data_IF_243271250899
#
_entry.id   IF_243271250899
#
_cell.length_a   1.000
_cell.length_b   1.000
_cell.length_c   1.000
_cell.angle_alpha   90.00
_cell.angle_beta   90.00
_cell.angle_gamma   90.00
#
_symmetry.space_group_name_H-M   'P 1'
#
loop_
_entity.id
_entity.type
_entity.pdbx_description
1 polymer ?
#
# COMPACT_ATOMS: atom_id res chain seq x y z
N UNK A 1 -11.50 -19.25 1.07
CA UNK A 1 -11.57 -18.27 -0.20
C UNK A 1 -11.29 -16.96 0.36
N UNK A 2 -10.28 -16.17 -0.33
CA UNK A 2 -9.58 -15.19 0.02
C UNK A 2 -10.67 -13.45 -0.19
N UNK A 3 -10.70 -12.89 0.68
CA UNK A 3 -11.88 -11.93 0.45
C UNK A 3 -11.18 -10.74 -0.18
N UNK A 4 -11.25 -9.84 -1.20
CA UNK A 4 -10.50 -8.74 -1.34
C UNK A 4 -11.38 -7.38 -0.80
N UNK A 5 -10.57 -7.01 -0.53
CA UNK A 5 -11.45 -5.23 0.02
C UNK A 5 -10.79 -3.98 -0.69
N UNK A 6 -11.18 -3.06 -0.85
CA UNK A 6 -10.92 -1.78 -1.53
C UNK A 6 -10.70 -0.45 -0.50
N UNK A 7 -9.61 -0.24 -0.22
CA UNK A 7 -9.75 1.04 0.82
C UNK A 7 -8.99 2.43 -0.26
N UNK A 8 -9.44 3.75 0.81
CA UNK A 8 -8.57 5.07 0.24
C UNK A 8 -8.08 5.41 1.13
N UNK A 9 -6.76 6.31 0.80
CA UNK A 9 -6.43 7.00 2.26
C UNK A 9 -5.01 7.71 1.82
N UNK A 10 -4.41 7.75 2.75
CA UNK A 10 -2.96 8.50 2.53
C UNK A 10 -2.18 7.90 2.84
N UNK A 11 -0.64 7.67 2.31
CA UNK A 11 0.28 7.10 2.79
C UNK A 11 1.49 8.16 3.85
N UNK A 12 1.42 7.34 5.31
CA UNK A 12 1.97 7.73 6.24
C UNK A 12 3.09 7.84 6.37
N UNK A 13 3.88 7.18 5.89
CA UNK A 13 5.89 7.32 5.61
C UNK A 13 5.99 6.78 4.39
N UNK A 14 7.17 7.45 3.91
CA UNK A 14 7.94 6.64 2.97
C UNK A 14 7.95 5.05 2.81
N UNK A 15 7.67 4.20 1.68
CA UNK A 15 7.72 2.81 1.23
C UNK A 15 8.91 2.16 1.82
N UNK A 16 9.49 1.24 2.61
CA UNK A 16 10.37 0.67 2.99
C UNK A 16 10.60 -0.51 2.33
N UNK A 17 11.65 -0.77 1.85
CA UNK A 17 12.16 -2.08 1.33
C UNK A 17 12.32 -3.28 2.34
N UNK A 18 11.75 -4.47 2.75
CA UNK A 18 11.66 -4.92 3.80
C UNK A 18 12.69 -6.26 3.58
N UNK A 19 12.56 -7.13 2.00
CA UNK A 19 12.95 -8.09 1.55
C UNK A 19 13.50 -6.97 0.02
N UNK A 20 14.65 -7.74 -0.66
CA UNK A 20 15.33 -7.29 -2.25
C UNK A 20 15.08 -8.08 -2.67
N UNK A 21 14.80 -9.08 -2.59
CA UNK A 21 14.29 -10.62 -3.75
C UNK A 21 13.48 -11.70 -3.32
N UNK A 22 11.85 -11.98 -3.87
CA UNK A 22 11.62 -10.53 -4.18
C UNK A 22 11.31 -9.72 -3.62
N UNK A 23 11.56 -8.42 -4.43
CA UNK A 23 11.04 -6.87 -3.51
C UNK A 23 10.17 -6.95 -2.98
N UNK A 24 9.88 -6.73 -1.60
CA UNK A 24 8.86 -6.73 -0.86
C UNK A 24 8.24 -5.34 0.25
N UNK A 25 7.96 -4.42 0.43
CA UNK A 25 7.70 -3.16 0.37
C UNK A 25 7.03 -3.29 1.79
N UNK A 26 7.17 -2.97 2.99
CA UNK A 26 6.25 -2.43 3.95
C UNK A 26 5.68 -0.92 3.91
N UNK A 27 3.98 -0.49 3.84
CA UNK A 27 3.74 1.07 3.47
C UNK A 27 2.50 1.09 4.58
N UNK A 28 3.00 1.76 5.99
CA UNK A 28 1.81 2.53 6.65
C UNK A 28 0.57 3.09 6.08
N UNK A 29 -0.76 2.70 5.58
CA UNK A 29 -1.32 3.78 5.04
C UNK A 29 -2.67 4.05 5.92
N UNK A 30 -3.08 5.51 6.40
CA UNK A 30 -4.21 5.90 6.99
C UNK A 30 -5.16 5.51 6.00
N UNK A 31 -6.56 5.00 6.13
CA UNK A 31 -7.36 5.20 5.53
C UNK A 31 -8.01 6.39 5.72
N UNK A 32 -9.37 6.60 4.51
CA UNK A 32 -10.39 7.81 5.16
C UNK A 32 -11.33 7.55 6.35
N UNK A 33 -11.49 6.56 6.85
CA UNK A 33 -12.31 6.01 7.81
C UNK A 33 -11.15 6.32 9.52
N UNK A 34 -10.11 6.47 9.19
CA UNK A 34 -9.59 6.50 10.27
C UNK A 34 -9.09 5.11 10.69
N UNK A 35 -8.68 4.15 10.03
CA UNK A 35 -8.44 2.80 10.24
C UNK A 35 -6.93 3.00 9.64
N UNK A 36 -5.76 2.50 10.77
CA UNK A 36 -4.28 2.11 10.24
C UNK A 36 -4.54 1.17 9.21
N UNK A 37 -3.68 0.92 8.73
CA UNK A 37 -3.91 -0.30 7.63
C UNK A 37 -1.83 -0.65 7.63
N UNK A 38 -1.54 -1.81 7.98
CA UNK A 38 -0.40 -2.15 7.58
C UNK A 38 -0.26 -2.81 6.27
N UNK A 39 0.37 -2.29 5.24
CA UNK A 39 0.41 -3.05 4.13
C UNK A 39 1.77 -3.45 3.56
N UNK A 40 1.76 -4.50 2.19
CA UNK A 40 2.92 -5.14 1.81
C UNK A 40 2.15 -5.17 0.78
N UNK A 41 3.54 -4.55 -0.25
CA UNK A 41 3.78 -4.85 -1.64
C UNK A 41 4.79 -5.60 -1.98
N UNK A 42 4.24 -6.26 -2.89
CA UNK A 42 5.00 -7.26 -3.34
C UNK A 42 4.84 -7.63 -5.26
N UNK A 43 3.64 -6.74 -5.72
CA UNK A 43 3.75 -6.78 -7.23
C UNK A 43 3.89 -5.40 -7.39
N UNK A 44 4.58 -5.68 -8.79
CA UNK A 44 5.43 -4.19 -8.97
C UNK A 44 5.82 -3.28 -7.60
N UNK A 45 6.00 -3.81 -6.60
CA UNK A 45 7.31 -3.19 -5.98
C UNK A 45 7.91 -2.12 -6.00
N UNK A 46 8.76 -2.10 -7.46
CA UNK A 46 9.55 -0.81 -7.79
C UNK A 46 8.58 0.45 -8.43
N UNK A 47 7.61 -0.05 -9.07
CA UNK A 47 7.05 1.10 -9.75
C UNK A 47 5.98 1.95 -7.49
N UNK A 48 5.59 0.66 -7.44
CA UNK A 48 5.30 1.61 -5.90
C UNK A 48 5.96 2.18 -5.04
N UNK A 49 7.21 1.79 -5.03
CA UNK A 49 8.34 2.73 -4.40
C UNK A 49 8.86 3.72 -5.55
N UNK A 50 8.50 4.33 -6.64
CA UNK A 50 8.92 5.28 -7.01
C UNK A 50 7.70 6.12 -7.19
N UNK A 51 6.34 6.22 -6.92
CA UNK A 51 5.07 6.38 -6.97
C UNK A 51 4.67 7.37 -5.54
N UNK A 52 4.34 6.18 -4.44
CA UNK A 52 4.18 6.00 -3.59
C UNK A 52 4.85 6.99 -2.64
N UNK A 53 4.97 8.36 -2.04
CA UNK A 53 5.57 8.92 -1.15
C UNK A 53 4.71 8.96 -0.03
N UNK A 54 5.21 9.84 0.86
CA UNK A 54 4.69 10.04 2.35
C UNK A 54 3.66 11.19 2.23
N UNK A 55 2.48 11.32 2.73
CA UNK A 55 1.42 12.20 2.26
C UNK A 55 0.60 11.94 0.94
N UNK A 56 1.04 10.76 0.32
CA UNK A 56 0.55 10.89 -1.30
C UNK A 56 -1.08 10.19 -0.79
N UNK A 57 -2.24 10.40 -1.60
CA UNK A 57 -3.17 9.84 -1.66
C UNK A 57 -3.46 8.82 -2.28
N UNK A 58 -3.65 7.72 -1.89
CA UNK A 58 -3.93 6.39 -2.26
C UNK A 58 -5.12 6.03 -2.46
N UNK A 59 -5.38 4.74 -3.66
CA UNK A 59 -6.60 3.98 -3.90
C UNK A 59 -6.27 2.43 -3.72
N UNK A 60 -6.08 1.47 -2.97
CA UNK A 60 -6.12 0.40 -3.04
C UNK A 60 -6.85 -1.13 -2.92
N UNK A 61 -6.55 -1.78 -3.89
CA UNK A 61 -7.23 -2.96 -3.65
C UNK A 61 -6.61 -4.45 -3.71
N UNK A 62 -7.01 -5.49 -2.71
CA UNK A 62 -6.01 -5.98 -2.07
C UNK A 62 -6.81 -7.01 -1.26
N UNK A 63 -6.17 -7.95 -0.03
CA UNK A 63 -6.87 -8.98 0.81
C UNK A 63 -5.74 -8.86 1.97
N UNK A 64 -6.49 -9.21 3.31
CA UNK A 64 -5.77 -9.67 4.39
C UNK A 64 -4.78 -10.51 4.13
N UNK A 65 -3.57 -11.13 4.81
CA UNK A 65 -2.60 -12.05 5.04
C UNK A 65 -3.35 -12.65 6.14
N UNK A 66 -2.84 -14.15 6.70
CA UNK A 66 -2.63 -14.62 8.43
C UNK A 66 -2.54 -13.60 9.06
N UNK A 67 -1.27 -12.54 9.17
CA UNK A 67 -1.15 -12.30 10.24
C UNK A 67 -1.40 -10.76 10.15
N UNK A 68 -2.68 -10.55 9.35
CA UNK A 68 -3.70 -9.00 9.21
C UNK A 68 -2.93 -8.03 8.47
N UNK A 69 -1.97 -7.92 7.67
CA UNK A 69 -0.91 -7.37 6.92
C UNK A 69 -2.22 -7.21 5.88
N UNK A 70 -2.50 -6.03 5.50
CA UNK A 70 -3.03 -5.82 3.73
C UNK A 70 -2.02 -6.16 2.91
N UNK A 71 -2.10 -6.95 2.13
CA UNK A 71 -1.61 -7.37 0.96
C UNK A 71 -2.27 -6.21 -0.59
N UNK A 72 -1.19 -5.25 -1.01
CA UNK A 72 -1.59 -4.65 -2.30
C UNK A 72 -1.84 -5.57 -3.63
N UNK A 73 -2.60 -5.99 -4.32
CA UNK A 73 -2.69 -6.22 -5.41
C UNK A 73 -2.97 -5.20 -6.68
N UNK A 74 -3.43 -3.94 -6.38
CA UNK A 74 -3.89 -3.21 -7.42
C UNK A 74 -4.01 -2.02 -6.76
N UNK A 75 -3.26 -0.55 -6.99
CA UNK A 75 -2.86 0.40 -6.43
C UNK A 75 -2.96 1.55 -7.45
N UNK A 76 -3.83 2.91 -6.97
CA UNK A 76 -3.60 4.06 -7.78
C UNK A 76 -3.20 5.11 -7.01
N UNK A 77 -1.79 5.51 -7.09
CA UNK A 77 -1.15 6.93 -6.40
C UNK A 77 -2.08 8.32 -7.13
N UNK A 78 -2.77 8.76 -6.31
CA UNK A 78 -3.09 10.21 -7.29
C UNK A 78 -2.15 11.01 -7.13
N UNK A 79 -1.77 11.21 -8.33
CA UNK A 79 -0.82 12.97 -8.84
C UNK A 79 -1.10 14.13 -8.40
N UNK A 80 -0.68 14.61 -7.51
CA UNK A 80 -1.04 16.14 -7.51
C UNK A 80 -0.82 16.75 -9.00
N UNK A 81 -1.79 16.99 -9.29
CA UNK A 81 -1.73 17.86 -10.32
C UNK A 81 -1.66 19.23 -9.63
N UNK A 82 -0.39 20.19 -9.85
CA UNK A 82 -0.38 21.51 -9.20
C UNK A 82 -1.26 22.60 -10.27
#
# INVERSE_FOLDING_TARGET
>A
MTHFNNFTGVVQAEPKVIKQFPTMLYVPIMTTTGQKLHCLVIQHALDFLYRAHAESRIALYGHFNQHHQFVINKYFVSSQVA
#
